data_IF_782102794145
#
_entry.id   IF_782102794145
#
_cell.length_a   1.000
_cell.length_b   1.000
_cell.length_c   1.000
_cell.angle_alpha   90.00
_cell.angle_beta   90.00
_cell.angle_gamma   90.00
#
_symmetry.space_group_name_H-M   'P 1'
#
loop_
_entity.id
_entity.type
_entity.pdbx_description
1 polymer ?
#
# COMPACT_ATOMS: atom_id res chain seq x y z
N UNK A 1 -12.12 -0.14 8.81
CA UNK A 1 -10.58 -0.48 9.07
C UNK A 1 -9.76 -1.56 7.49
N UNK A 2 -9.10 -0.82 7.86
CA UNK A 2 -7.69 -1.35 7.02
C UNK A 2 -6.19 -0.86 7.47
N UNK A 3 -5.87 -1.61 6.30
CA UNK A 3 -4.48 -1.86 6.49
C UNK A 3 -3.60 -0.59 5.74
N UNK A 4 -2.77 -0.13 6.16
CA UNK A 4 -1.95 0.89 5.49
C UNK A 4 -0.06 0.47 5.56
N UNK A 5 0.53 0.14 4.46
CA UNK A 5 1.86 -0.15 4.36
C UNK A 5 2.85 0.64 3.77
N UNK A 6 4.20 0.73 4.35
CA UNK A 6 5.20 1.43 3.77
C UNK A 6 6.19 1.12 3.63
N UNK A 7 6.45 1.10 2.54
CA UNK A 7 7.88 0.01 1.92
C UNK A 7 9.15 1.32 1.63
N UNK A 8 9.63 1.22 2.12
CA UNK A 8 10.98 2.03 2.56
C UNK A 8 12.17 1.54 1.96
N UNK A 9 13.63 1.85 1.63
CA UNK A 9 14.55 1.45 1.31
C UNK A 9 15.56 0.64 2.51
N UNK A 10 14.65 0.93 3.68
CA UNK A 10 15.34 0.35 5.27
C UNK A 10 14.24 -0.50 6.02
N UNK A 11 13.13 -0.03 5.71
CA UNK A 11 12.31 -0.43 6.80
C UNK A 11 10.70 -0.17 6.21
N UNK A 12 10.14 -1.64 6.56
CA UNK A 12 9.29 -1.32 6.14
C UNK A 12 7.97 -1.02 7.60
N UNK A 13 7.10 -0.13 7.54
CA UNK A 13 5.72 -0.03 8.41
C UNK A 13 4.64 -0.28 7.95
N UNK A 14 3.45 -1.10 8.57
CA UNK A 14 2.59 -0.79 8.77
C UNK A 14 1.77 -0.60 9.91
N UNK A 15 0.40 -0.68 9.76
CA UNK A 15 -0.28 0.34 10.03
C UNK A 15 -1.90 -0.19 10.05
N UNK A 16 -3.03 0.17 11.30
CA UNK A 16 -4.15 -0.20 11.00
C UNK A 16 -5.26 1.10 10.80
N UNK A 17 -5.80 1.15 10.14
CA UNK A 17 -6.23 2.25 10.42
C UNK A 17 -7.88 2.13 10.11
N UNK A 18 -8.91 2.82 11.29
CA UNK A 18 -10.42 3.04 11.51
C UNK A 18 -10.82 3.61 10.57
N UNK A 19 -11.85 3.57 10.46
CA UNK A 19 -13.14 4.56 9.65
C UNK A 19 -12.81 5.96 9.48
N UNK A 20 -12.25 6.43 11.04
CA UNK A 20 -12.18 7.46 10.88
C UNK A 20 -10.44 8.50 11.01
N UNK A 21 -9.81 7.37 10.08
CA UNK A 21 -8.77 7.66 10.04
C UNK A 21 -7.56 7.20 11.17
N UNK A 22 -8.05 6.83 12.37
CA UNK A 22 -6.80 6.93 13.10
C UNK A 22 -6.10 5.40 13.73
N UNK A 23 -4.99 5.66 13.52
CA UNK A 23 -3.72 4.96 13.64
C UNK A 23 -4.07 3.64 15.05
N UNK A 24 -3.63 2.36 14.42
CA UNK A 24 -3.24 1.03 15.65
C UNK A 24 -2.48 0.11 15.28
N UNK A 25 -1.90 -0.70 16.14
CA UNK A 25 -1.07 -1.47 15.56
C UNK A 25 0.01 -1.25 14.87
N UNK A 26 0.89 0.07 14.96
CA UNK A 26 1.73 0.27 14.50
C UNK A 26 2.92 -0.42 14.47
N UNK A 27 3.75 -1.40 13.25
CA UNK A 27 4.87 -1.78 13.44
C UNK A 27 6.15 -1.21 12.63
N UNK A 28 6.84 -1.62 12.72
CA UNK A 28 7.85 -1.70 11.81
C UNK A 28 9.22 -2.30 11.92
N UNK A 29 9.64 -2.91 10.99
CA UNK A 29 10.92 -3.79 10.27
C UNK A 29 11.50 -3.51 9.34
N UNK A 30 12.85 -5.22 9.51
CA UNK A 30 14.01 -4.33 8.22
C UNK A 30 13.07 -4.71 6.61
N UNK A 31 13.35 -4.01 6.02
CA UNK A 31 13.12 -4.21 4.66
C UNK A 31 13.70 -5.10 4.17
N UNK A 32 13.92 -6.58 3.34
CA UNK A 32 14.66 -7.15 3.08
C UNK A 32 15.36 -6.49 1.40
N UNK A 33 16.79 -6.86 1.11
CA UNK A 33 16.84 -6.33 -0.21
C UNK A 33 16.70 -6.99 -0.92
N UNK A 34 15.57 -8.14 -1.58
CA UNK A 34 14.72 -9.02 -2.08
C UNK A 34 13.71 -8.82 -2.16
N UNK A 35 13.34 -9.48 -3.56
CA UNK A 35 11.73 -8.54 -3.88
C UNK A 35 11.51 -9.82 -3.30
N UNK A 36 11.13 -10.95 -3.70
CA UNK A 36 10.39 -11.97 -2.82
C UNK A 36 10.12 -11.49 -1.51
N UNK A 37 11.15 -11.84 -0.75
CA UNK A 37 11.31 -11.14 0.49
C UNK A 37 10.57 -10.20 1.18
N UNK A 38 10.33 -9.38 0.24
CA UNK A 38 9.66 -8.01 0.21
C UNK A 38 7.98 -8.44 0.43
N UNK A 39 7.60 -9.12 -0.57
CA UNK A 39 6.17 -9.97 -1.31
C UNK A 39 6.00 -10.63 0.00
N UNK A 40 6.72 -11.59 0.13
CA UNK A 40 6.70 -12.16 1.81
C UNK A 40 6.33 -11.46 2.93
N UNK A 41 7.24 -10.79 3.38
CA UNK A 41 7.06 -9.92 4.27
C UNK A 41 5.13 -9.44 4.75
N UNK A 42 5.67 -8.92 3.49
CA UNK A 42 3.88 -8.40 3.04
C UNK A 42 2.87 -9.03 3.32
N UNK A 43 3.01 -9.94 2.96
CA UNK A 43 1.77 -11.59 3.31
C UNK A 43 1.88 -11.98 4.37
N UNK A 44 2.91 -11.73 5.16
CA UNK A 44 2.71 -12.00 6.52
C UNK A 44 2.39 -10.90 7.47
N UNK A 45 2.55 -10.00 7.33
CA UNK A 45 1.95 -8.63 7.78
C UNK A 45 0.09 -8.87 7.69
N UNK A 46 -0.18 -8.94 6.35
CA UNK A 46 -1.19 -9.08 5.94
C UNK A 46 -2.26 -9.84 6.93
N UNK A 47 -2.09 -11.39 7.09
CA UNK A 47 -2.10 -12.30 7.64
C UNK A 47 -2.72 -12.38 8.68
N UNK A 48 -1.50 -11.77 9.41
CA UNK A 48 -1.10 -11.30 11.19
C UNK A 48 -2.22 -10.69 11.71
N UNK A 49 -2.52 -9.76 10.50
CA UNK A 49 -3.61 -8.21 11.01
C UNK A 49 -5.25 -9.07 10.78
N UNK A 50 -4.90 -10.15 9.80
CA UNK A 50 -6.16 -10.50 8.81
C UNK A 50 -6.86 -11.42 10.43
N UNK A 51 -5.87 -12.22 10.58
CA UNK A 51 -6.04 -13.08 12.14
C UNK A 51 -6.24 -12.19 13.09
N UNK A 52 -5.41 -11.35 13.41
CA UNK A 52 -6.26 -10.42 14.76
C UNK A 52 -7.22 -10.12 14.70
N UNK A 53 -7.72 -9.65 13.71
CA UNK A 53 -9.35 -9.07 13.56
C UNK A 53 -10.44 -9.66 13.42
N UNK A 54 -9.88 -10.95 12.74
CA UNK A 54 -11.06 -12.01 12.45
C UNK A 54 -11.39 -11.53 11.22
N UNK A 55 -11.17 -10.95 10.43
CA UNK A 55 -11.77 -10.94 9.01
C UNK A 55 -10.47 -10.09 7.94
N UNK A 56 -11.25 -10.31 6.74
CA UNK A 56 -10.41 -9.81 5.58
C UNK A 56 -10.37 -8.14 5.90
N UNK A 57 -8.93 -7.43 5.48
CA UNK A 57 -8.77 -5.93 5.26
C UNK A 57 -8.60 -5.25 4.54
N UNK A 58 -9.01 -4.36 3.54
CA UNK A 58 -8.48 -3.88 2.35
C UNK A 58 -6.86 -3.34 2.74
N UNK A 59 -6.29 -3.19 1.69
CA UNK A 59 -4.82 -2.93 1.93
C UNK A 59 -4.13 -1.89 0.98
N UNK A 60 -3.32 -0.92 1.35
CA UNK A 60 -2.78 0.24 0.70
C UNK A 60 -1.34 0.03 0.66
N UNK A 61 -0.52 -0.02 -0.17
CA UNK A 61 0.69 0.16 -0.03
C UNK A 61 1.71 1.45 -0.68
N UNK A 62 2.43 2.23 -0.03
CA UNK A 62 3.34 3.18 -0.65
C UNK A 62 5.01 2.82 -0.84
N UNK A 63 4.70 3.08 -1.51
CA UNK A 63 6.72 2.39 -1.85
C UNK A 63 7.36 2.98 -3.19
N UNK A 64 8.77 3.11 -3.20
CA UNK A 64 9.08 4.17 -4.25
C UNK A 64 8.95 3.42 -5.66
N UNK A 65 9.14 4.24 -6.34
CA UNK A 65 9.32 4.24 -7.62
C UNK A 65 7.30 4.19 -8.18
N UNK A 66 7.30 4.10 -9.61
CA UNK A 66 5.60 4.12 -9.84
C UNK A 66 5.63 3.23 -10.64
N UNK A 67 4.37 2.17 -11.12
CA UNK A 67 4.13 1.43 -11.80
C UNK A 67 3.48 2.26 -12.99
N UNK A 68 4.52 1.39 -14.16
CA UNK A 68 4.26 2.16 -15.13
C UNK A 68 2.93 1.80 -15.70
N UNK A 69 1.55 2.43 -16.65
CA UNK A 69 0.74 2.18 -16.93
C UNK A 69 0.30 1.08 -18.10
N UNK A 70 1.84 1.10 -18.98
CA UNK A 70 1.52 0.38 -20.18
C UNK A 70 2.08 -0.77 -19.48
N UNK A 71 3.10 -1.38 -18.99
CA UNK A 71 3.95 -2.64 -18.54
C UNK A 71 3.25 -2.99 -16.85
N UNK A 72 2.60 -2.30 -16.34
CA UNK A 72 2.71 -2.25 -14.41
C UNK A 72 3.85 -2.94 -13.80
N UNK A 73 5.02 -2.58 -14.48
CA UNK A 73 6.45 -2.99 -13.72
C UNK A 73 7.10 -1.37 -13.23
N UNK A 74 7.20 -1.71 -11.96
CA UNK A 74 7.39 -0.46 -10.99
C UNK A 74 8.81 0.27 -11.96
N UNK A 75 8.91 1.61 -12.19
CA UNK A 75 10.11 2.13 -12.42
C UNK A 75 10.58 3.05 -11.57
N UNK A 76 11.81 4.05 -11.80
CA UNK A 76 12.00 5.32 -10.98
C UNK A 76 12.19 4.68 -9.77
N UNK A 77 12.48 3.59 -8.98
CA UNK A 77 13.17 3.19 -7.89
C UNK A 77 14.44 3.19 -7.65
N UNK A 78 15.42 4.39 -7.65
CA UNK A 78 16.98 3.98 -7.72
C UNK A 78 17.32 3.60 -6.00
N UNK A 79 16.57 4.04 -5.36
CA UNK A 79 17.44 3.68 -4.11
C UNK A 79 16.75 1.76 -3.46
N UNK A 80 15.67 1.70 -4.34
CA UNK A 80 15.27 0.25 -4.09
C UNK A 80 15.20 -0.35 -5.26
N UNK A 81 16.56 -0.89 -5.85
CA UNK A 81 16.29 -1.17 -7.25
C UNK A 81 15.67 -2.75 -7.54
N UNK A 82 15.69 -3.09 -5.98
CA UNK A 82 15.03 -4.67 -5.87
C UNK A 82 13.52 -4.82 -6.61
N UNK A 83 12.77 -3.33 -6.45
CA UNK A 83 11.52 -3.35 -7.10
C UNK A 83 11.46 -2.55 -8.17
N UNK A 84 12.71 -2.53 -8.82
CA UNK A 84 12.90 -2.25 -10.26
C UNK A 84 12.44 -3.16 -11.04
N UNK A 85 11.22 -2.80 -12.14
CA UNK A 85 11.24 -3.91 -13.35
C UNK A 85 10.42 -5.24 -12.40
N UNK A 86 9.53 -5.01 -11.16
CA UNK A 86 8.93 -5.75 -10.88
C UNK A 86 7.48 -5.70 -11.18
N UNK A 87 6.49 -6.59 -11.58
CA UNK A 87 4.96 -6.28 -10.88
C UNK A 87 4.64 -6.31 -9.98
N UNK A 88 5.02 -5.57 -8.97
CA UNK A 88 4.82 -5.41 -7.53
C UNK A 88 3.42 -5.73 -6.76
N UNK A 89 2.55 -4.48 -7.38
CA UNK A 89 1.35 -4.22 -7.12
C UNK A 89 0.26 -5.78 -8.02
N UNK A 90 0.64 -6.27 -9.05
CA UNK A 90 -0.16 -7.75 -9.56
C UNK A 90 0.31 -8.49 -8.86
N UNK A 91 1.71 -9.00 -8.15
CA UNK A 91 2.05 -9.84 -7.36
C UNK A 91 1.89 -9.96 -5.86
N UNK A 92 1.68 -8.69 -5.43
CA UNK A 92 0.44 -8.62 -4.03
C UNK A 92 -0.37 -9.29 -4.05
N UNK A 93 -1.20 -8.66 -5.06
CA UNK A 93 -2.72 -9.24 -5.18
C UNK A 93 -3.07 -10.56 -5.23
N UNK A 94 -1.98 -11.32 -6.01
CA UNK A 94 -1.93 -12.81 -6.65
C UNK A 94 -1.51 -13.20 -5.14
N UNK A 95 -0.37 -12.81 -4.58
CA UNK A 95 0.21 -13.65 -2.87
C UNK A 95 -1.00 -13.34 -2.31
N UNK A 96 -1.18 -11.91 -2.16
CA UNK A 96 -2.65 -11.98 -0.78
C UNK A 96 -3.84 -12.24 -1.12
N UNK A 97 -4.38 -12.30 -2.17
CA UNK A 97 -5.40 -13.34 -3.03
C UNK A 97 -6.62 -11.89 -2.54
N UNK A 98 -6.68 -10.41 -2.96
CA UNK A 98 -7.43 -9.98 -2.80
C UNK A 98 -6.79 -8.64 -3.20
N UNK A 99 -7.63 -7.41 -3.46
CA UNK A 99 -6.92 -6.30 -3.86
C UNK A 99 -6.19 -5.47 -3.35
N UNK A 100 -5.21 -5.11 -4.32
CA UNK A 100 -4.07 -4.08 -3.39
C UNK A 100 -3.90 -2.34 -3.87
N UNK A 101 -4.04 -1.69 -2.98
CA UNK A 101 -3.76 -0.08 -3.94
C UNK A 101 -2.45 0.05 -3.54
N UNK A 102 -1.72 0.36 -5.07
CA UNK A 102 0.02 1.48 -4.39
C UNK A 102 0.37 2.20 -4.82
N UNK A 103 0.54 2.94 -4.28
CA UNK A 103 0.89 4.90 -4.54
C UNK A 103 2.14 4.78 -4.22
N UNK A 104 3.03 5.67 -5.09
CA UNK A 104 4.73 5.96 -5.02
C UNK A 104 4.62 6.68 -3.79
N UNK A 105 5.68 6.57 -2.96
CA UNK A 105 5.52 6.81 -1.79
C UNK A 105 5.82 8.53 -2.00
N UNK A 106 6.10 9.29 -2.55
CA UNK A 106 6.32 10.29 -3.18
C UNK A 106 5.05 11.25 -3.28
N UNK A 107 4.62 10.93 -3.99
CA UNK A 107 2.90 10.95 -3.48
C UNK A 107 2.24 10.64 -2.92
N UNK A 108 2.21 10.06 -1.99
CA UNK A 108 1.83 9.71 -0.71
C UNK A 108 2.16 11.06 0.35
N UNK A 109 3.46 11.35 0.48
CA UNK A 109 3.81 12.19 1.17
C UNK A 109 3.34 13.60 0.86
N UNK A 110 3.23 13.83 -0.52
CA UNK A 110 2.80 15.27 -1.26
C UNK A 110 1.54 15.42 -0.31
N UNK A 111 0.87 14.57 -0.69
CA UNK A 111 -0.67 14.77 -0.65
C UNK A 111 -0.99 14.58 1.07
N UNK A 112 -0.56 14.03 1.61
CA UNK A 112 -0.34 13.92 3.06
C UNK A 112 -0.37 15.48 3.96
N UNK A 113 1.12 16.25 2.96
CA UNK A 113 1.17 17.48 3.30
C UNK A 113 0.78 18.61 2.82
N UNK A 114 -0.44 18.39 1.86
CA UNK A 114 -1.54 19.09 1.51
C UNK A 114 -2.68 19.23 1.56
N UNK A 115 -3.42 17.58 2.51
CA UNK A 115 -4.28 18.22 3.48
C UNK A 115 -3.92 18.39 4.77
N UNK A 116 -3.12 18.03 5.60
CA UNK A 116 -3.23 18.07 6.73
C UNK A 116 -2.03 18.93 7.30
N UNK A 117 -0.86 18.76 6.07
CA UNK A 117 0.26 19.48 6.97
C UNK A 117 1.12 18.56 7.79
N UNK A 118 0.94 17.39 8.27
CA UNK A 118 1.25 16.72 9.16
C UNK A 118 2.42 15.22 8.48
N UNK A 119 2.33 14.84 7.22
CA UNK A 119 3.10 14.13 6.48
C UNK A 119 2.29 12.61 6.76
N UNK A 120 0.95 12.57 7.46
CA UNK A 120 0.98 11.36 7.61
C UNK A 120 -0.07 10.43 6.08
N UNK A 121 0.88 9.88 5.51
CA UNK A 121 0.47 9.21 4.22
C UNK A 121 -0.21 8.14 4.38
N UNK A 122 -0.67 7.62 5.33
CA UNK A 122 -1.34 6.59 5.73
C UNK A 122 -3.11 6.90 5.41
N UNK A 123 -2.85 7.98 6.21
CA UNK A 123 -4.54 8.70 5.62
C UNK A 123 -4.65 8.97 4.28
N UNK A 124 -3.62 8.91 3.60
CA UNK A 124 -3.70 9.09 2.00
C UNK A 124 -4.36 7.77 1.26
N UNK A 125 -3.18 6.81 1.60
CA UNK A 125 -3.83 5.38 2.05
C UNK A 125 -5.10 5.18 2.22
N UNK A 126 -5.44 5.60 3.56
CA UNK A 126 -6.83 5.10 3.48
C UNK A 126 -7.98 5.79 2.34
N UNK A 127 -7.70 7.15 2.00
CA UNK A 127 -8.66 7.48 1.11
C UNK A 127 -8.38 7.23 0.04
N UNK A 128 -7.44 6.73 -0.75
CA UNK A 128 -7.10 5.80 -1.98
C UNK A 128 -7.95 4.23 -2.09
N UNK A 129 -7.82 4.31 -1.09
CA UNK A 129 -8.90 2.53 -0.54
C UNK A 129 -10.45 2.48 -0.61
N UNK A 130 -10.69 3.65 0.25
CA UNK A 130 -11.72 4.16 0.02
C UNK A 130 -12.14 4.72 -1.41
N UNK A 131 -12.42 5.36 -1.98
CA UNK A 131 -12.49 5.64 -2.95
C UNK A 131 -12.18 4.76 -4.04
N UNK A 132 -11.71 3.97 -4.22
CA UNK A 132 -11.56 2.49 -5.32
C UNK A 132 -12.17 1.75 -5.21
N UNK A 133 -12.96 1.58 -3.56
CA UNK A 133 -13.48 0.68 -3.12
C UNK A 133 -15.41 1.53 -3.57
N UNK A 134 -15.86 2.65 -3.39
CA UNK A 134 -16.66 3.35 -4.21
C UNK A 134 -16.77 3.20 -5.66
N UNK A 135 -15.55 3.59 -6.51
CA UNK A 135 -15.54 3.18 -7.63
C UNK A 135 -16.39 1.88 -8.26
N UNK A 136 -15.56 1.04 -7.60
CA UNK A 136 -16.00 -0.71 -8.00
C UNK A 136 -17.14 -0.95 -7.14
N UNK A 137 -17.73 -0.47 -6.45
CA UNK A 137 -19.19 -1.09 -5.79
C UNK A 137 -19.98 -0.32 -6.89
N UNK A 138 -20.17 1.04 -7.04
CA UNK A 138 -21.24 1.86 -7.87
C UNK A 138 -20.72 1.85 -9.06
N UNK A 139 -21.96 1.95 -10.13
CA UNK A 139 -21.79 2.58 -11.25
C UNK A 139 -21.33 3.80 -11.24
N UNK A 140 -20.16 3.99 -12.00
CA UNK A 140 -19.71 5.31 -12.60
C UNK A 140 -19.88 6.07 -13.61
N UNK A 141 -20.31 7.46 -13.70
CA UNK A 141 -20.62 7.86 -14.86
C UNK A 141 -19.32 7.81 -15.80
N UNK A 142 -18.27 7.85 -15.39
CA UNK A 142 -17.21 7.85 -16.03
C UNK A 142 -17.00 6.27 -17.06
N UNK A 143 -18.14 4.92 -16.46
CA UNK A 143 -18.00 3.99 -17.38
C UNK A 143 -18.74 3.84 -17.84
N UNK A 144 -19.81 4.95 -18.33
CA UNK A 144 -20.91 4.86 -19.09
C UNK A 144 -20.34 5.35 -20.69
#
# INVERSE_FOLDING_TARGET
MQIGIDVGATKIESVVLDEKGNESNRERTDCPKDYFQIVKTIKEIDKKLEKKFNKELPIGVCHPGVHSPQTGLVKNAPNCYWLEKKPFQNDLRKELGKEVFCENDANCFALSEALDGSGKHYKIVYGIIIGSCLLYTSPSPRDS
#
